data_IF_137971742567
#
_entry.id   IF_137971742567
#
_cell.length_a   1.000
_cell.length_b   1.000
_cell.length_c   1.000
_cell.angle_alpha   90.00
_cell.angle_beta   90.00
_cell.angle_gamma   90.00
#
_symmetry.space_group_name_H-M   'P 1'
#
loop_
_entity.id
_entity.type
_entity.pdbx_description
1 polymer ?
#
# COMPACT_ATOMS: atom_id res chain seq x y z
N UNK A 1 -9.31 30.81 -52.27
CA UNK A 1 -9.92 30.39 -51.30
C UNK A 1 -9.84 29.40 -50.49
N UNK A 2 -9.28 29.81 -49.56
CA UNK A 2 -8.91 29.11 -48.28
C UNK A 2 -8.24 27.71 -48.06
N UNK A 3 -7.74 27.49 -48.24
CA UNK A 3 -6.74 26.05 -47.93
C UNK A 3 -6.26 26.48 -46.45
N UNK A 4 -6.15 27.28 -45.68
CA UNK A 4 -5.80 27.69 -44.61
C UNK A 4 -6.60 27.38 -43.49
N UNK A 5 -7.69 27.07 -43.51
CA UNK A 5 -9.24 27.06 -42.56
C UNK A 5 -8.84 25.11 -42.16
N UNK A 6 -8.30 24.72 -43.53
CA UNK A 6 -8.49 23.28 -43.33
C UNK A 6 -7.08 22.62 -42.39
N UNK A 7 -6.26 23.37 -42.23
CA UNK A 7 -4.80 23.36 -41.51
C UNK A 7 -5.34 23.39 -40.16
N UNK A 8 -5.85 24.49 -39.96
CA UNK A 8 -6.67 24.51 -38.35
C UNK A 8 -7.60 24.09 -37.74
N UNK A 9 -7.86 23.47 -38.48
CA UNK A 9 -8.69 21.92 -37.94
C UNK A 9 -8.55 20.82 -37.34
N UNK A 10 -7.16 20.55 -38.05
CA UNK A 10 -6.23 19.55 -37.63
C UNK A 10 -5.58 19.88 -36.20
N UNK A 11 -5.17 21.11 -36.48
CA UNK A 11 -4.65 21.31 -35.01
C UNK A 11 -5.06 21.59 -34.14
N UNK A 12 -6.65 21.63 -34.15
CA UNK A 12 -7.64 21.36 -32.73
C UNK A 12 -8.08 20.33 -31.95
N UNK A 13 -7.74 19.01 -33.25
CA UNK A 13 -8.21 17.90 -32.54
C UNK A 13 -6.91 16.96 -32.34
N UNK A 14 -5.46 17.70 -32.46
CA UNK A 14 -4.25 17.12 -31.83
C UNK A 14 -4.02 17.52 -30.56
N UNK A 15 -4.57 18.67 -30.20
CA UNK A 15 -3.99 19.35 -28.93
C UNK A 15 -5.16 18.87 -27.71
N UNK A 16 -6.18 18.36 -28.42
CA UNK A 16 -7.13 17.83 -27.26
C UNK A 16 -6.74 16.33 -27.05
N UNK A 17 -6.45 15.57 -28.38
CA UNK A 17 -5.94 14.41 -27.87
C UNK A 17 -4.70 14.22 -26.99
N UNK A 18 -4.07 15.05 -26.97
CA UNK A 18 -2.98 15.38 -25.54
C UNK A 18 -3.17 15.09 -24.50
N UNK A 19 -4.37 15.89 -24.27
CA UNK A 19 -4.52 16.22 -22.65
C UNK A 19 -5.34 14.90 -22.23
N UNK A 20 -5.76 13.65 -23.28
CA UNK A 20 -6.49 12.55 -23.01
C UNK A 20 -5.53 11.48 -22.23
N UNK A 21 -4.22 11.49 -22.47
CA UNK A 21 -3.37 10.75 -21.82
C UNK A 21 -2.67 10.42 -21.08
N UNK A 22 -3.10 10.83 -20.08
CA UNK A 22 -1.70 10.76 -18.72
C UNK A 22 -2.62 10.28 -17.46
N UNK A 23 -4.02 9.43 -18.14
CA UNK A 23 -4.42 8.82 -16.50
C UNK A 23 -4.45 7.31 -17.16
N UNK A 24 -3.24 6.28 -17.32
CA UNK A 24 -3.00 5.23 -17.25
C UNK A 24 -2.69 4.79 -15.52
N UNK A 25 -3.80 4.74 -15.17
CA UNK A 25 -4.14 4.03 -13.55
C UNK A 25 -3.17 2.37 -13.87
N UNK A 26 -2.01 2.63 -13.34
CA UNK A 26 -1.64 0.74 -13.58
C UNK A 26 -2.75 0.17 -12.27
N UNK A 27 -3.25 -0.80 -12.62
CA UNK A 27 -3.64 -1.82 -11.83
C UNK A 27 -2.47 -2.20 -11.38
N UNK A 28 -2.47 -2.32 -10.15
CA UNK A 28 -1.21 -3.31 -9.32
C UNK A 28 -2.24 -4.82 -9.35
N UNK A 29 -1.46 -5.24 -10.04
CA UNK A 29 -1.41 -6.83 -9.79
C UNK A 29 -1.23 -7.28 -8.18
N UNK A 30 -2.25 -7.53 -7.98
CA UNK A 30 -2.07 -8.15 -6.52
C UNK A 30 -1.76 -9.75 -6.53
N UNK A 31 -2.33 -10.63 -7.59
CA UNK A 31 -2.33 -11.61 -8.15
C UNK A 31 -0.88 -12.82 -6.87
N UNK A 32 0.16 -11.94 -6.41
CA UNK A 32 1.21 -12.24 -6.03
C UNK A 32 1.24 -12.14 -4.54
N UNK A 33 0.30 -11.67 -4.18
CA UNK A 33 -0.09 -11.17 -2.27
C UNK A 33 -0.61 -12.43 -1.86
N UNK A 34 -0.27 -13.15 -1.09
CA UNK A 34 -0.67 -14.43 -0.33
C UNK A 34 -0.27 -14.71 0.61
N UNK A 35 -1.03 -14.86 1.54
CA UNK A 35 -0.62 -15.14 2.99
C UNK A 35 0.91 -16.57 3.12
N UNK A 36 0.68 -17.29 2.00
CA UNK A 36 2.20 -18.36 2.09
C UNK A 36 2.84 -17.72 1.44
N UNK A 37 3.13 -16.49 0.46
CA UNK A 37 4.17 -15.37 0.46
C UNK A 37 4.09 -14.37 0.63
N UNK A 38 4.25 -13.23 0.18
CA UNK A 38 4.76 -12.06 0.89
C UNK A 38 3.62 -11.35 2.56
N UNK A 39 2.49 -11.63 2.65
CA UNK A 39 1.59 -11.72 3.73
C UNK A 39 2.63 -12.27 4.89
N UNK A 40 2.27 -13.22 4.68
CA UNK A 40 2.74 -14.50 5.90
C UNK A 40 4.53 -13.77 6.32
N UNK A 41 5.34 -13.75 5.29
CA UNK A 41 6.56 -13.18 5.54
C UNK A 41 6.32 -12.01 6.18
N UNK A 42 5.37 -11.21 6.30
CA UNK A 42 5.55 -9.42 6.67
C UNK A 42 5.26 -10.05 8.18
N UNK A 43 3.94 -10.96 8.22
CA UNK A 43 3.67 -11.28 9.95
C UNK A 43 4.43 -11.93 10.34
N UNK A 44 5.16 -13.05 10.23
CA UNK A 44 6.17 -13.50 10.72
C UNK A 44 7.58 -12.63 11.12
N UNK A 45 8.34 -12.03 9.80
CA UNK A 45 8.75 -10.69 10.68
C UNK A 45 8.87 -9.74 11.60
N UNK A 46 7.39 -9.03 11.83
CA UNK A 46 7.53 -7.94 11.79
C UNK A 46 5.96 -8.11 13.43
N UNK A 47 5.67 -8.97 13.53
CA UNK A 47 4.10 -9.66 14.49
C UNK A 47 4.57 -10.71 15.18
N UNK A 48 4.84 -11.99 14.83
CA UNK A 48 4.72 -13.03 15.44
C UNK A 48 5.86 -12.70 16.85
N UNK A 49 6.89 -11.57 16.44
CA UNK A 49 7.36 -11.42 17.71
C UNK A 49 7.01 -11.17 19.09
N UNK A 50 5.92 -10.57 18.77
CA UNK A 50 4.98 -10.03 19.77
C UNK A 50 3.84 -10.85 20.05
N UNK A 51 3.53 -11.26 19.20
CA UNK A 51 1.96 -12.51 19.23
C UNK A 51 2.36 -13.75 18.61
N UNK A 52 2.72 -14.64 19.57
CA UNK A 52 3.05 -15.69 19.54
C UNK A 52 2.56 -16.47 21.17
N UNK A 53 2.80 -17.46 20.93
CA UNK A 53 2.16 -18.74 22.63
C UNK A 53 3.16 -18.01 23.21
N UNK A 54 3.02 -17.41 24.85
CA UNK A 54 4.01 -17.19 25.68
C UNK A 54 4.58 -15.54 25.68
N UNK A 55 3.95 -14.63 24.05
CA UNK A 55 4.57 -13.77 23.97
C UNK A 55 3.58 -12.73 24.42
N UNK A 56 3.95 -11.15 24.38
CA UNK A 56 3.37 -9.97 25.21
C UNK A 56 2.14 -9.58 24.35
N UNK A 57 1.72 -10.12 22.99
CA UNK A 57 0.46 -9.56 22.40
C UNK A 57 -1.11 -10.99 22.61
N UNK A 58 -1.83 -9.78 23.27
CA UNK A 58 -2.82 -11.05 23.56
C UNK A 58 -3.22 -11.84 22.58
N UNK A 59 -3.28 -12.32 21.52
CA UNK A 59 -3.46 -13.17 20.60
C UNK A 59 -2.31 -13.64 19.70
N UNK A 60 -1.78 -14.48 18.91
CA UNK A 60 -1.17 -15.55 18.35
C UNK A 60 -1.32 -15.19 17.09
N UNK A 61 -0.39 -14.69 15.95
CA UNK A 61 0.02 -14.48 14.68
C UNK A 61 0.62 -15.83 14.15
N UNK A 62 1.00 -17.02 14.33
CA UNK A 62 1.82 -17.49 14.03
C UNK A 62 1.63 -18.83 12.65
N UNK A 63 -0.20 -19.00 12.65
CA UNK A 63 -0.32 -19.78 11.55
C UNK A 63 -1.73 -18.87 10.94
N UNK A 64 -2.48 -19.10 9.48
CA UNK A 64 -3.05 -18.30 9.02
C UNK A 64 -4.84 -18.13 9.40
N UNK A 65 -5.22 -19.42 9.78
CA UNK A 65 -6.47 -19.32 10.95
C UNK A 65 -6.35 -18.25 12.16
N UNK A 66 -4.89 -18.48 12.88
CA UNK A 66 -5.36 -17.45 13.89
C UNK A 66 -4.82 -15.79 13.21
N UNK A 67 -4.28 -15.89 11.94
CA UNK A 67 -4.22 -14.55 11.93
C UNK A 67 -5.55 -13.82 11.12
N UNK A 68 -6.28 -14.86 10.39
CA UNK A 68 -7.31 -14.19 9.33
C UNK A 68 -8.72 -13.40 10.03
N UNK A 69 -9.29 -13.93 11.69
CA UNK A 69 -9.88 -12.95 11.80
C UNK A 69 -9.98 -11.42 12.30
N UNK A 70 -8.50 -11.50 12.68
CA UNK A 70 -7.70 -10.20 12.94
C UNK A 70 -7.24 -9.03 11.91
N UNK A 71 -7.39 -9.85 10.96
CA UNK A 71 -7.29 -8.85 9.61
C UNK A 71 -7.62 -7.22 9.57
N UNK A 72 -8.46 -7.50 9.71
CA UNK A 72 -9.21 -5.75 10.04
C UNK A 72 -8.38 -4.90 10.87
N UNK A 73 -8.63 -5.52 12.02
CA UNK A 73 -8.21 -4.81 13.35
C UNK A 73 -6.76 -4.76 13.00
N UNK A 74 -5.91 -5.61 12.43
CA UNK A 74 -3.81 -5.26 12.05
C UNK A 74 -4.19 -4.30 11.22
N UNK A 75 -5.03 -4.19 10.07
CA UNK A 75 -4.62 -3.08 9.45
C UNK A 75 -5.36 -1.96 9.71
N UNK A 76 -6.03 -1.77 11.00
CA UNK A 76 -6.67 -0.28 11.55
C UNK A 76 -5.50 -0.04 12.48
N UNK A 77 -5.03 -1.07 13.06
CA UNK A 77 -4.00 -0.47 14.27
C UNK A 77 -2.59 -0.46 13.68
N UNK A 78 -2.33 -0.98 12.06
CA UNK A 78 -1.06 -0.80 11.69
C UNK A 78 -0.98 0.88 10.87
N UNK A 79 -2.21 1.01 10.44
CA UNK A 79 -2.41 2.78 9.41
C UNK A 79 -2.31 3.30 10.90
N UNK A 80 -3.23 3.62 11.99
CA UNK A 80 -3.19 4.43 13.23
C UNK A 80 -1.52 4.48 14.15
N UNK A 81 -0.46 3.93 13.55
CA UNK A 81 0.57 3.35 14.02
C UNK A 81 0.45 3.34 15.52
N UNK A 82 -0.39 2.42 15.76
CA UNK A 82 -0.62 1.82 17.43
C UNK A 82 0.02 0.54 17.03
N UNK A 83 0.33 -0.31 16.01
CA UNK A 83 1.23 -1.67 16.05
C UNK A 83 2.30 -1.16 14.98
N UNK A 84 4.00 -1.82 15.19
CA UNK A 84 3.94 -2.26 16.44
C UNK A 84 4.09 -1.53 17.64
N UNK A 85 4.22 -1.46 18.72
CA UNK A 85 4.14 -0.04 19.66
C UNK A 85 5.50 0.04 19.95
N UNK A 86 6.60 0.43 19.31
CA UNK A 86 7.42 1.12 19.16
C UNK A 86 7.69 2.87 19.70
N UNK A 87 8.15 3.21 20.62
CA UNK A 87 7.95 4.50 21.07
C UNK A 87 8.94 4.82 20.17
N UNK A 88 8.84 5.30 19.08
CA UNK A 88 10.01 5.97 18.44
C UNK A 88 10.41 7.65 19.05
N UNK A 89 11.28 7.32 19.77
CA UNK A 89 11.97 8.49 20.82
C UNK A 89 11.88 9.91 19.65
N UNK A 90 10.76 10.31 19.61
CA UNK A 90 11.17 12.14 18.97
C UNK A 90 12.42 12.56 19.37
N UNK A 91 12.82 12.55 20.50
CA UNK A 91 13.67 13.29 21.10
C UNK A 91 15.28 12.73 21.20
N UNK A 92 15.13 11.54 20.98
CA UNK A 92 16.76 10.55 20.97
C UNK A 92 16.97 9.96 19.63
N UNK A 93 17.18 10.29 18.59
CA UNK A 93 17.35 10.09 16.94
C UNK A 93 17.36 10.79 15.94
N UNK A 94 17.82 10.17 14.59
CA UNK A 94 17.88 11.30 13.32
C UNK A 94 16.44 11.77 13.53
N UNK A 95 16.39 13.55 14.08
CA UNK A 95 15.08 13.69 13.50
C UNK A 95 14.85 14.52 11.60
N UNK A 96 15.69 14.13 10.86
CA UNK A 96 15.79 14.63 9.76
C UNK A 96 15.67 13.72 8.64
N UNK A 97 15.06 13.14 7.46
CA UNK A 97 15.40 12.65 6.63
C UNK A 97 15.09 13.20 5.41
#
# INVERSE_FOLDING_TARGET
>A
MKITEMRKAWAGVAAVAALGFTAQASAQDHSDLTYTGEIGRIINDNCVVCHREGGVGPMQFTSYEQVRPWAPLISMRVASREMPPYAYDQHIGIQDL
#
